data_IF_863661585311
#
_entry.id   IF_863661585311
#
_cell.length_a   1.000
_cell.length_b   1.000
_cell.length_c   1.000
_cell.angle_alpha   90.00
_cell.angle_beta   90.00
_cell.angle_gamma   90.00
#
_symmetry.space_group_name_H-M   'P 1'
#
loop_
_entity.id
_entity.type
_entity.pdbx_description
1 polymer ?
#
# COMPACT_ATOMS: atom_id res chain seq x y z
N UNK A 1 -12.57 4.73 -6.23
CA UNK A 1 -12.31 3.83 -6.89
C UNK A 1 -11.70 3.06 -6.18
N UNK A 2 -10.59 3.14 -5.65
CA UNK A 2 -9.94 2.08 -5.18
C UNK A 2 -10.53 1.25 -3.42
N UNK A 3 -10.55 2.52 -2.32
CA UNK A 3 -11.21 2.16 -1.10
C UNK A 3 -12.80 1.78 -1.87
N UNK A 4 -13.42 2.05 -2.89
CA UNK A 4 -15.04 1.65 -3.05
C UNK A 4 -14.83 0.48 -3.20
N UNK A 5 -13.49 -0.14 -3.59
CA UNK A 5 -13.84 -1.76 -4.49
C UNK A 5 -12.96 -2.70 -3.43
N UNK A 6 -11.90 -2.33 -2.72
CA UNK A 6 -11.51 -2.97 -1.32
C UNK A 6 -11.81 -2.65 -0.22
N UNK A 7 -12.36 -1.60 -0.19
CA UNK A 7 -13.18 -1.63 1.16
C UNK A 7 -12.71 -0.32 1.72
N UNK A 8 -12.43 0.44 3.42
CA UNK A 8 -11.92 1.33 3.95
C UNK A 8 -10.30 1.16 4.48
N UNK A 9 -10.31 -0.03 5.17
CA UNK A 9 -8.86 -1.08 5.44
C UNK A 9 -9.09 -2.15 5.07
N UNK A 10 -7.72 -2.95 5.03
CA UNK A 10 -7.50 -4.05 4.45
C UNK A 10 -6.58 -4.54 5.66
N UNK A 11 -6.59 -5.60 6.23
CA UNK A 11 -5.46 -6.39 6.88
C UNK A 11 -4.73 -7.06 6.39
N UNK A 12 -3.51 -7.14 6.40
CA UNK A 12 -1.81 -7.26 6.03
C UNK A 12 -1.08 -7.78 6.67
N UNK A 13 -0.94 -9.27 6.37
CA UNK A 13 0.39 -10.01 7.17
C UNK A 13 1.45 -8.94 6.45
N UNK A 14 2.60 -8.97 7.11
CA UNK A 14 3.99 -7.55 6.83
C UNK A 14 4.85 -8.73 7.70
N UNK A 15 6.29 -8.62 7.30
CA UNK A 15 7.19 -9.04 8.74
C UNK A 15 7.40 -8.23 9.19
N UNK A 16 8.57 -8.09 10.26
CA UNK A 16 8.60 -6.97 11.38
C UNK A 16 9.73 -5.72 10.78
N UNK A 17 10.16 -6.16 9.44
CA UNK A 17 10.63 -5.39 8.36
C UNK A 17 10.36 -5.47 7.46
N UNK A 18 10.39 -4.33 6.31
CA UNK A 18 9.14 -4.49 5.13
C UNK A 18 9.37 -3.26 4.19
N UNK A 19 9.19 -3.57 2.81
CA UNK A 19 9.18 -2.37 1.87
C UNK A 19 7.88 -1.99 1.54
N UNK A 20 7.89 -0.64 0.92
CA UNK A 20 6.66 -0.47 0.10
C UNK A 20 6.17 -1.51 -0.46
N UNK A 21 7.07 -2.09 -1.46
CA UNK A 21 6.44 -2.96 -2.12
C UNK A 21 5.83 -4.08 -1.81
N UNK A 22 6.13 -4.42 -0.66
CA UNK A 22 5.52 -5.76 0.22
C UNK A 22 3.79 -5.18 0.89
N UNK A 23 3.78 -4.37 1.15
CA UNK A 23 2.35 -3.87 1.53
C UNK A 23 1.34 -3.77 -0.21
N UNK A 24 1.82 -3.44 -1.17
CA UNK A 24 1.46 -3.71 -2.74
C UNK A 24 1.31 -4.77 -2.96
N UNK A 25 2.29 -5.80 -3.06
CA UNK A 25 2.20 -7.21 -3.44
C UNK A 25 0.83 -7.86 -2.36
N UNK A 26 1.48 -7.98 -1.22
CA UNK A 26 0.01 -8.34 -0.34
C UNK A 26 -1.42 -7.72 -0.72
N UNK A 27 -1.31 -6.73 -0.98
CA UNK A 27 -2.64 -6.35 -1.43
C UNK A 27 -3.21 -7.07 -2.60
N UNK A 28 -2.21 -7.37 -3.46
CA UNK A 28 -2.50 -7.62 -5.04
C UNK A 28 -2.38 -9.16 -4.89
N UNK A 29 -2.15 -9.86 -4.09
CA UNK A 29 -2.51 -10.74 -3.41
C UNK A 29 -4.06 -11.79 -2.85
N UNK A 30 -4.31 -10.80 -2.05
CA UNK A 30 -5.56 -10.64 -1.53
C UNK A 30 -6.60 -9.99 -2.63
N UNK A 31 -6.11 -9.01 -3.71
CA UNK A 31 -7.00 -8.68 -4.78
C UNK A 31 -6.19 -8.57 -5.81
N UNK A 32 -5.91 -9.73 -6.79
CA UNK A 32 -5.52 -9.55 -7.97
C UNK A 32 -6.53 -9.05 -9.40
N UNK A 33 -7.74 -8.55 -9.42
CA UNK A 33 -8.71 -7.98 -10.14
C UNK A 33 -8.27 -6.79 -9.93
N UNK A 34 -7.13 -5.73 -9.23
CA UNK A 34 -6.69 -4.75 -8.96
C UNK A 34 -5.16 -4.42 -8.82
N UNK A 35 -4.66 -5.95 -9.71
CA UNK A 35 -2.91 -5.99 -9.79
C UNK A 35 -2.63 -4.46 -10.68
N UNK A 36 -3.27 -3.86 -11.77
CA UNK A 36 -3.14 -2.87 -12.63
C UNK A 36 -2.81 -1.58 -12.38
N UNK A 37 -3.89 -1.59 -11.79
CA UNK A 37 -4.13 -0.13 -10.87
C UNK A 37 -3.13 -0.08 -9.39
N UNK A 38 -2.74 -1.03 -8.41
CA UNK A 38 -1.60 -1.07 -7.29
C UNK A 38 -0.37 -1.06 -8.25
N UNK A 39 -0.01 -1.96 -9.40
CA UNK A 39 1.37 -1.54 -9.54
C UNK A 39 1.55 -0.12 -9.96
N UNK A 40 0.70 1.01 -10.26
CA UNK A 40 0.75 2.40 -10.51
C UNK A 40 0.46 3.24 -9.15
N UNK A 41 0.23 2.57 -8.25
CA UNK A 41 0.27 3.10 -6.73
C UNK A 41 1.41 3.65 -6.42
N UNK A 42 1.46 4.37 -5.43
CA UNK A 42 2.50 4.96 -4.45
C UNK A 42 1.89 4.39 -2.95
N UNK A 43 3.06 4.24 -2.14
CA UNK A 43 2.44 3.95 -0.82
C UNK A 43 3.15 5.25 0.39
N UNK A 44 2.31 5.50 1.14
CA UNK A 44 2.81 6.38 2.39
C UNK A 44 2.85 5.99 3.56
N UNK A 45 3.45 6.01 4.36
CA UNK A 45 3.60 5.93 5.58
C UNK A 45 4.02 6.79 6.72
N UNK A 46 3.00 7.13 7.51
CA UNK A 46 3.18 8.53 8.68
C UNK A 46 2.92 9.35 7.97
N UNK A 47 1.95 9.42 6.89
CA UNK A 47 1.97 10.88 6.09
C UNK A 47 3.32 11.06 5.00
N UNK A 48 4.37 10.44 5.32
CA UNK A 48 5.46 10.50 4.45
C UNK A 48 5.44 9.64 2.95
N UNK A 49 5.80 9.59 1.92
CA UNK A 49 6.35 9.02 1.03
C UNK A 49 7.36 7.96 0.95
N UNK A 50 6.90 6.58 1.32
CA UNK A 50 8.14 5.31 1.39
C UNK A 50 9.01 5.58 -0.07
N UNK A 51 10.38 5.29 0.61
CA UNK A 51 11.60 4.83 -0.36
C UNK A 51 11.77 3.55 -0.62
N UNK A 52 12.79 3.11 -1.03
CA UNK A 52 13.39 2.09 -1.53
C UNK A 52 13.79 1.54 0.04
N UNK A 53 13.79 1.81 1.17
CA UNK A 53 14.51 1.62 2.52
C UNK A 53 13.39 0.48 3.00
N UNK A 54 14.19 0.00 4.12
CA UNK A 54 12.93 -1.09 5.38
C UNK A 54 12.46 -0.17 5.82
N UNK A 55 11.16 -0.27 6.70
CA UNK A 55 10.15 0.34 7.36
C UNK A 55 10.20 -1.03 8.25
N UNK A 56 10.53 -0.87 9.39
CA UNK A 56 10.37 -1.13 10.93
C UNK A 56 8.83 -0.93 10.78
N UNK A 57 8.24 -2.26 11.13
CA UNK A 57 6.52 -2.45 11.65
C UNK A 57 6.73 -2.30 12.52
N UNK A 58 7.09 -1.26 13.77
CA UNK A 58 6.90 -1.14 15.04
C UNK A 58 6.79 0.69 15.17
N UNK A 59 7.39 0.72 14.23
CA UNK A 59 7.34 2.36 13.85
C UNK A 59 6.52 3.18 13.20
N UNK A 60 5.63 2.24 12.66
CA UNK A 60 4.09 2.48 11.67
C UNK A 60 2.89 2.72 12.57
N UNK A 61 2.36 3.98 12.45
CA UNK A 61 0.99 3.96 12.83
C UNK A 61 -0.20 3.91 11.65
N UNK A 62 0.36 4.19 10.21
CA UNK A 62 -0.77 4.72 9.05
C UNK A 62 0.55 4.28 7.84
N UNK A 63 -0.68 3.24 7.19
CA UNK A 63 -0.09 3.22 5.99
C UNK A 63 -1.01 3.12 5.07
N UNK A 64 -0.79 3.95 4.06
CA UNK A 64 -1.46 4.59 2.87
C UNK A 64 -1.34 4.15 1.39
N UNK A 65 -1.93 3.87 0.94
CA UNK A 65 -2.06 3.39 -0.66
C UNK A 65 -2.78 4.71 -1.51
N UNK A 66 -1.95 5.11 -2.33
CA UNK A 66 -2.01 6.64 -3.26
C UNK A 66 -2.38 5.98 -4.20
N UNK A 67 -3.31 5.31 -5.27
CA UNK A 67 -3.47 5.25 -6.69
C UNK A 67 -2.69 6.51 -7.17
N UNK A 68 -2.75 6.26 -8.51
CA UNK A 68 -2.40 7.00 -9.77
C UNK A 68 -4.11 7.81 -9.77
N UNK A 69 -3.95 9.83 -9.23
CA UNK A 69 -4.82 10.29 -9.41
C UNK A 69 -5.37 10.44 -10.94
N UNK A 70 -6.37 10.49 -11.17
CA UNK A 70 -7.04 10.64 -12.60
C UNK A 70 -7.48 12.53 -13.15
N UNK A 71 -6.03 13.05 -12.89
CA UNK A 71 -6.45 14.24 -13.07
C UNK A 71 -6.05 14.78 -13.96
N UNK A 72 -7.15 15.67 -14.33
CA UNK A 72 -7.55 16.88 -15.39
C UNK A 72 -7.28 17.79 -14.54
#
# INVERSE_FOLDING_TARGET
MLAEKIGPTVDLSLPDQFKAQDVLEQIKELHPDYADVLDQSLVAVNEEYANEDKIDLTSVDEIAIIPPVSGG
#
